data_IF_922419665995
#
_entry.id   IF_922419665995
#
_cell.length_a   1.000
_cell.length_b   1.000
_cell.length_c   1.000
_cell.angle_alpha   90.00
_cell.angle_beta   90.00
_cell.angle_gamma   90.00
#
_symmetry.space_group_name_H-M   'P 1'
#
loop_
_entity.id
_entity.type
_entity.pdbx_description
1 polymer ?
#
# COMPACT_ATOMS: atom_id res chain seq x y z
N UNK A 1 -83.02 9.82 15.57
CA UNK A 1 -82.86 11.57 16.09
C UNK A 1 -82.25 11.83 14.69
N UNK A 2 -82.45 12.83 13.74
CA UNK A 2 -81.65 13.17 12.72
C UNK A 2 -81.63 14.23 12.67
N UNK A 3 -80.62 14.58 12.15
CA UNK A 3 -79.88 15.91 11.77
C UNK A 3 -78.71 15.48 11.19
N UNK A 4 -78.29 15.63 9.15
CA UNK A 4 -78.06 16.62 8.61
C UNK A 4 -76.27 17.34 8.66
N UNK A 5 -75.73 17.21 7.57
CA UNK A 5 -75.24 17.68 6.71
C UNK A 5 -74.27 18.79 7.00
N UNK A 6 -73.13 19.16 6.08
CA UNK A 6 -72.22 19.98 5.39
C UNK A 6 -71.14 20.02 5.40
N UNK A 7 -70.61 19.15 4.27
CA UNK A 7 -69.47 20.03 2.97
C UNK A 7 -68.74 20.81 3.18
N UNK A 8 -67.25 20.64 2.86
CA UNK A 8 -66.30 20.78 2.58
C UNK A 8 -65.45 20.50 2.09
N UNK A 9 -65.21 20.33 0.48
CA UNK A 9 -64.41 20.12 -0.52
C UNK A 9 -62.83 21.34 -1.01
N UNK A 10 -61.65 20.82 -0.50
CA UNK A 10 -61.12 21.55 -1.57
C UNK A 10 -59.88 20.85 -1.61
N UNK A 11 -59.53 21.03 -3.09
CA UNK A 11 -58.16 20.08 -3.53
C UNK A 11 -56.98 20.93 -2.92
N UNK A 12 -55.78 19.70 -2.54
CA UNK A 12 -54.50 20.11 -3.89
C UNK A 12 -53.10 19.19 -3.13
N UNK A 13 -52.61 18.47 -4.71
CA UNK A 13 -51.20 17.87 -4.19
C UNK A 13 -50.21 19.21 -4.07
N UNK A 14 -49.73 18.31 -2.78
CA UNK A 14 -47.90 18.74 -2.60
C UNK A 14 -47.33 17.14 -2.22
N UNK A 15 -46.87 16.56 -3.75
CA UNK A 15 -45.67 15.72 -4.06
C UNK A 15 -44.83 16.17 -3.00
N UNK A 16 -44.35 16.15 -1.94
CA UNK A 16 -43.26 16.57 -1.20
C UNK A 16 -41.94 15.42 -2.20
N UNK A 17 -41.66 16.24 -3.16
CA UNK A 17 -39.93 16.58 -3.96
C UNK A 17 -39.35 16.32 -3.25
N UNK A 18 -38.63 15.22 -2.39
CA UNK A 18 -37.69 15.36 -1.03
C UNK A 18 -36.14 15.72 -2.67
N UNK A 19 -35.89 16.64 -3.15
CA UNK A 19 -34.62 17.02 -3.82
C UNK A 19 -33.80 16.85 -2.82
N UNK A 20 -33.06 15.53 -2.91
CA UNK A 20 -31.72 15.47 -2.41
C UNK A 20 -30.73 16.38 -2.94
N UNK A 21 -30.21 17.16 -1.97
CA UNK A 21 -29.22 18.41 -2.38
C UNK A 21 -27.73 17.64 -2.46
N UNK A 22 -27.28 17.37 -3.32
CA UNK A 22 -25.97 16.84 -3.66
C UNK A 22 -24.77 17.52 -2.93
N UNK A 23 -23.96 17.59 -2.22
CA UNK A 23 -23.63 18.93 -1.77
C UNK A 23 -22.29 19.11 -2.79
N UNK A 24 -22.70 20.32 -3.34
CA UNK A 24 -21.99 21.41 -4.27
C UNK A 24 -20.58 21.19 -4.00
N UNK A 25 -19.49 20.12 -3.91
CA UNK A 25 -18.26 20.68 -3.43
C UNK A 25 -17.57 21.68 -4.87
N UNK A 26 -17.06 22.76 -3.87
CA UNK A 26 -15.92 23.80 -4.32
C UNK A 26 -14.96 23.54 -5.00
N UNK A 27 -14.48 24.04 -6.36
CA UNK A 27 -13.01 23.72 -6.60
C UNK A 27 -12.09 23.41 -5.40
N UNK A 28 -12.28 24.97 -4.66
CA UNK A 28 -11.16 24.74 -3.42
C UNK A 28 -11.48 23.64 -2.37
N UNK A 29 -12.81 23.43 -1.80
CA UNK A 29 -12.77 22.20 -1.31
C UNK A 29 -12.87 20.82 -2.06
N UNK A 30 -12.63 20.51 -3.09
CA UNK A 30 -11.59 19.53 -4.00
C UNK A 30 -10.27 19.94 -3.63
N UNK A 31 -9.30 21.11 -3.75
CA UNK A 31 -8.44 20.92 -3.76
C UNK A 31 -7.68 20.94 -2.19
N UNK A 32 -8.46 21.02 -1.70
CA UNK A 32 -8.14 20.66 -0.17
C UNK A 32 -8.18 19.45 0.07
N UNK A 33 -8.84 18.27 -0.10
CA UNK A 33 -9.43 17.43 0.01
C UNK A 33 -7.87 15.94 -1.14
N UNK A 34 -7.93 16.87 -1.59
CA UNK A 34 -6.69 16.14 -3.07
C UNK A 34 -5.42 16.30 -1.87
N UNK A 35 -4.74 17.53 -1.71
CA UNK A 35 -4.03 18.11 -0.81
C UNK A 35 -4.01 16.98 0.38
N UNK A 36 -4.92 16.28 1.30
CA UNK A 36 -4.82 15.57 2.42
C UNK A 36 -4.82 14.14 2.35
N UNK A 37 -5.13 13.49 0.87
CA UNK A 37 -5.08 12.56 -0.23
C UNK A 37 -3.26 12.16 -0.24
N UNK A 38 -2.91 13.22 -1.18
CA UNK A 38 -1.39 13.27 -1.24
C UNK A 38 -0.72 13.44 -0.07
N UNK A 39 -1.02 13.96 1.08
CA UNK A 39 -0.32 14.11 1.94
C UNK A 39 -0.12 12.85 2.83
N UNK A 40 -1.06 12.24 2.93
CA UNK A 40 -1.33 10.76 3.52
C UNK A 40 -0.58 9.43 2.55
N UNK A 41 -0.49 9.81 0.98
CA UNK A 41 0.01 8.81 0.14
C UNK A 41 1.76 8.76 0.64
N UNK A 42 2.34 10.44 0.81
CA UNK A 42 3.50 10.62 0.82
C UNK A 42 4.00 10.02 2.28
N UNK A 43 3.01 9.69 3.29
CA UNK A 43 3.59 8.88 4.67
C UNK A 43 3.43 7.51 4.33
N UNK A 44 2.52 7.05 3.85
CA UNK A 44 2.89 5.62 2.93
C UNK A 44 3.78 5.16 2.52
N UNK A 45 4.55 6.03 1.42
CA UNK A 45 5.38 5.88 0.26
C UNK A 45 6.94 5.84 1.25
N UNK A 46 6.81 6.72 2.23
CA UNK A 46 8.10 6.75 3.53
C UNK A 46 8.13 5.98 4.20
N UNK A 47 7.06 4.93 4.32
CA UNK A 47 6.92 4.07 5.26
C UNK A 47 7.28 2.46 4.50
N UNK A 48 7.08 2.67 3.01
CA UNK A 48 7.15 1.63 2.21
C UNK A 48 9.11 1.89 2.08
N UNK A 49 9.45 2.78 1.46
CA UNK A 49 10.96 2.84 1.65
C UNK A 49 11.84 2.70 2.83
N UNK A 50 10.69 2.72 4.16
CA UNK A 50 11.81 2.57 5.09
C UNK A 50 12.26 0.65 5.44
N UNK A 51 10.83 0.18 5.36
CA UNK A 51 10.81 -1.22 5.46
C UNK A 51 11.41 -1.95 4.11
N UNK A 52 11.48 -1.61 3.25
CA UNK A 52 12.09 -1.79 1.65
C UNK A 52 13.94 -1.47 2.47
N UNK A 53 13.97 -0.71 2.97
CA UNK A 53 15.75 -0.67 3.41
C UNK A 53 16.02 -1.55 4.63
N UNK A 54 14.69 -1.60 5.62
CA UNK A 54 14.90 -2.66 6.63
C UNK A 54 15.19 -4.46 5.74
N UNK A 55 14.65 -4.87 4.64
CA UNK A 55 14.72 -5.95 4.19
C UNK A 55 15.90 -5.88 3.03
N UNK A 56 15.80 -4.87 2.77
CA UNK A 56 17.74 -4.66 2.62
C UNK A 56 18.59 -5.06 3.42
N UNK A 57 18.50 -4.78 4.47
CA UNK A 57 19.87 -4.79 5.83
C UNK A 57 19.63 -6.67 6.05
N UNK A 58 18.68 -7.02 6.31
CA UNK A 58 18.00 -8.18 6.71
C UNK A 58 18.80 -9.16 5.46
N UNK A 59 18.65 -9.13 4.28
CA UNK A 59 19.37 -10.22 3.47
C UNK A 59 20.56 -9.47 3.18
N UNK A 60 21.51 -8.40 3.64
CA UNK A 60 22.65 -8.08 3.86
C UNK A 60 23.24 -8.75 5.05
N UNK A 61 22.45 -9.27 6.03
CA UNK A 61 23.09 -10.11 7.17
C UNK A 61 23.17 -11.22 6.74
N UNK A 62 21.82 -12.24 6.26
CA UNK A 62 21.52 -13.69 5.80
C UNK A 62 22.88 -13.99 4.77
N UNK A 63 23.04 -13.53 3.93
CA UNK A 63 24.05 -13.52 2.83
C UNK A 63 25.62 -13.08 3.67
N UNK A 64 25.65 -12.58 4.60
CA UNK A 64 27.17 -12.76 5.57
C UNK A 64 26.87 -13.86 6.33
N UNK A 65 26.15 -14.65 6.83
CA UNK A 65 26.04 -15.86 7.56
C UNK A 65 25.42 -17.09 6.90
N UNK A 66 24.86 -17.27 5.16
CA UNK A 66 25.64 -17.40 4.49
C UNK A 66 27.01 -17.81 4.01
N UNK A 67 27.64 -17.00 4.06
CA UNK A 67 29.15 -16.75 3.63
C UNK A 67 29.83 -17.15 4.74
N UNK A 68 29.84 -16.92 5.74
CA UNK A 68 30.15 -17.76 7.21
C UNK A 68 29.88 -19.25 7.23
N UNK A 69 29.05 -19.64 6.92
CA UNK A 69 28.64 -21.53 6.69
C UNK A 69 29.59 -21.49 5.22
N UNK A 70 29.16 -21.24 4.46
CA UNK A 70 30.49 -21.56 3.22
C UNK A 70 31.95 -21.54 3.53
N UNK A 71 32.54 -20.58 4.57
CA UNK A 71 33.94 -20.94 5.22
C UNK A 71 33.98 -21.97 6.33
N UNK A 72 32.81 -22.34 7.01
CA UNK A 72 33.14 -23.11 7.87
C UNK A 72 33.28 -24.81 6.84
N UNK A 73 31.96 -24.54 6.33
CA UNK A 73 32.24 -25.73 4.49
C UNK A 73 33.39 -26.50 3.84
N UNK A 74 33.85 -24.79 3.71
CA UNK A 74 35.58 -25.39 2.71
C UNK A 74 36.48 -25.58 4.02
N UNK A 75 36.48 -25.34 5.12
CA UNK A 75 37.14 -25.86 5.94
C UNK A 75 37.29 -27.38 6.69
N UNK A 76 35.94 -27.63 6.79
CA UNK A 76 34.99 -28.94 6.90
C UNK A 76 36.00 -30.23 5.40
N UNK A 77 35.86 -29.60 4.59
CA UNK A 77 36.35 -30.36 3.42
C UNK A 77 38.27 -30.33 3.33
N UNK A 78 38.49 -28.96 3.70
CA UNK A 78 40.08 -29.16 3.41
C UNK A 78 40.64 -30.02 5.16
N UNK A 79 39.97 -30.37 5.68
CA UNK A 79 40.79 -31.33 6.92
C UNK A 79 39.53 -32.94 6.98
N UNK A 80 38.90 -33.02 5.43
CA UNK A 80 38.75 -34.44 5.27
C UNK A 80 37.40 -35.06 6.55
N UNK A 81 36.58 -33.74 7.14
CA UNK A 81 35.70 -33.98 7.91
C UNK A 81 34.09 -33.93 6.90
N UNK A 82 34.03 -34.63 6.10
CA UNK A 82 33.22 -34.97 4.69
C UNK A 82 31.21 -34.72 5.45
N UNK A 83 31.51 -35.12 6.69
CA UNK A 83 30.20 -35.46 6.86
C UNK A 83 29.62 -34.27 7.58
N UNK A 84 29.93 -33.26 8.18
CA UNK A 84 30.16 -32.22 8.53
C UNK A 84 30.22 -30.60 7.56
N UNK A 85 30.72 -31.22 6.40
CA UNK A 85 30.70 -30.08 5.16
C UNK A 85 29.29 -30.24 4.55
N UNK A 86 28.83 -31.69 4.15
CA UNK A 86 28.15 -31.64 3.64
C UNK A 86 26.15 -31.25 4.87
N UNK A 87 26.61 -30.89 6.08
CA UNK A 87 25.44 -30.28 7.16
C UNK A 87 25.42 -28.67 6.80
N UNK A 88 27.04 -28.43 6.23
CA UNK A 88 27.04 -27.14 5.78
C UNK A 88 26.34 -26.58 4.89
N UNK A 89 26.52 -27.18 3.65
CA UNK A 89 26.42 -27.48 2.59
C UNK A 89 24.62 -27.56 2.41
N UNK A 90 23.84 -28.58 3.13
CA UNK A 90 22.56 -28.52 3.19
C UNK A 90 21.58 -27.17 4.16
N UNK A 91 22.63 -26.32 4.95
CA UNK A 91 22.31 -25.21 5.65
C UNK A 91 22.46 -23.84 4.45
N UNK A 92 23.50 -23.99 3.96
CA UNK A 92 23.66 -23.05 3.02
C UNK A 92 22.58 -22.48 2.13
N UNK A 93 22.41 -24.15 1.34
CA UNK A 93 21.48 -24.36 0.72
C UNK A 93 20.19 -23.57 1.14
N UNK A 94 19.69 -24.01 1.84
CA UNK A 94 18.55 -23.57 3.12
C UNK A 94 18.58 -22.24 2.95
N UNK A 95 19.42 -21.50 3.14
CA UNK A 95 19.44 -20.08 3.56
C UNK A 95 19.26 -19.30 2.26
N UNK A 96 20.13 -19.77 1.10
CA UNK A 96 20.01 -19.54 -0.66
C UNK A 96 18.77 -19.54 -0.91
N UNK A 97 17.87 -20.38 -0.23
CA UNK A 97 16.35 -20.15 -1.08
C UNK A 97 15.95 -19.06 -0.09
N UNK A 98 16.21 -19.27 0.95
CA UNK A 98 15.14 -18.46 1.87
C UNK A 98 15.45 -16.47 1.45
N UNK A 99 16.54 -16.11 0.90
CA UNK A 99 17.35 -15.04 0.23
C UNK A 99 16.55 -14.87 -0.85
N UNK A 100 16.85 -15.71 -1.59
CA UNK A 100 15.81 -15.75 -2.85
C UNK A 100 13.92 -15.52 -3.30
N UNK A 101 13.70 -16.35 -1.96
CA UNK A 101 12.41 -15.12 -1.80
C UNK A 101 12.12 -14.04 -0.84
N UNK A 102 13.26 -13.66 -0.15
CA UNK A 102 13.23 -12.48 0.36
C UNK A 102 13.00 -11.44 -0.91
N UNK A 103 14.40 -11.86 -1.80
CA UNK A 103 14.84 -10.97 -2.89
C UNK A 103 13.55 -10.95 -3.93
N UNK A 104 13.03 -11.65 -3.77
CA UNK A 104 11.28 -11.73 -4.85
C UNK A 104 10.34 -10.94 -4.01
N UNK A 105 10.23 -11.18 -2.75
CA UNK A 105 9.27 -9.85 -2.21
C UNK A 105 9.54 -8.67 -2.13
N UNK A 106 10.88 -8.03 -1.91
CA UNK A 106 11.20 -7.14 -2.04
C UNK A 106 11.47 -6.63 -3.37
N UNK A 107 11.31 -7.07 -4.13
CA UNK A 107 11.62 -6.66 -5.80
C UNK A 107 9.85 -6.37 -6.21
N UNK A 108 8.74 -7.69 -5.11
CA UNK A 108 7.19 -6.73 -5.37
C UNK A 108 7.29 -5.79 -4.77
N UNK A 109 7.72 -5.25 -3.77
CA UNK A 109 7.34 -4.13 -2.93
C UNK A 109 7.96 -3.19 -3.42
N UNK A 110 8.71 -3.06 -3.98
CA UNK A 110 9.58 -2.51 -4.99
C UNK A 110 8.76 -1.71 -6.34
N UNK A 111 8.08 -2.77 -7.25
CA UNK A 111 7.29 -2.39 -8.05
C UNK A 111 5.66 -2.05 -7.43
N UNK A 112 5.21 -1.88 -6.04
CA UNK A 112 4.21 -1.55 -5.55
C UNK A 112 4.27 -0.19 -5.39
N UNK A 113 5.64 0.33 -4.41
CA UNK A 113 6.38 1.45 -4.35
C UNK A 113 5.86 2.44 -6.27
N UNK A 114 6.85 2.15 -6.80
CA UNK A 114 6.88 2.30 -7.91
C UNK A 114 5.10 2.59 -8.75
N UNK A 115 3.80 1.86 -8.56
CA UNK A 115 2.77 2.13 -8.41
C UNK A 115 2.09 3.23 -7.85
N UNK A 116 2.57 3.24 -6.94
CA UNK A 116 1.82 4.22 -5.57
C UNK A 116 2.37 5.67 -5.73
N UNK A 117 3.63 5.75 -6.56
CA UNK A 117 4.45 6.67 -6.54
C UNK A 117 3.76 7.63 -7.65
N UNK A 118 3.38 6.54 -8.82
CA UNK A 118 2.87 7.17 -10.14
C UNK A 118 1.58 7.78 -9.69
N UNK A 119 0.49 6.74 -8.90
CA UNK A 119 -1.16 7.13 -8.74
C UNK A 119 -0.84 8.82 -7.63
N UNK A 120 0.03 8.70 -6.43
CA UNK A 120 0.49 10.19 -6.35
C UNK A 120 0.52 10.91 -7.36
N UNK A 121 1.56 10.77 -8.23
CA UNK A 121 1.67 11.86 -9.41
C UNK A 121 0.78 12.15 -10.20
N UNK A 122 -0.05 11.56 -10.36
CA UNK A 122 -1.77 11.30 -11.21
C UNK A 122 -2.48 12.36 -10.32
N UNK A 123 -2.68 11.84 -9.09
CA UNK A 123 -3.50 12.86 -7.68
C UNK A 123 -2.85 14.30 -7.57
N UNK A 124 -1.48 14.51 -7.67
CA UNK A 124 -1.03 15.72 -7.71
C UNK A 124 -1.37 16.37 -8.87
N UNK A 125 -1.53 15.72 -10.20
CA UNK A 125 -1.72 16.27 -11.02
C UNK A 125 -2.83 17.06 -11.74
N UNK A 126 -3.90 16.34 -11.28
CA UNK A 126 -5.33 16.08 -10.89
C UNK A 126 -5.60 17.53 -10.16
N UNK A 127 -4.97 17.86 -8.88
CA UNK A 127 -5.12 18.87 -7.60
C UNK A 127 -4.63 19.34 -8.47
N UNK A 128 -3.65 19.85 -9.12
CA UNK A 128 -3.25 21.48 -9.88
C UNK A 128 -4.30 21.83 -11.41
N UNK A 129 -4.46 20.98 -11.68
CA UNK A 129 -5.48 21.40 -12.87
C UNK A 129 -7.13 21.73 -11.75
N UNK A 130 -7.65 21.65 -11.06
CA UNK A 130 -8.26 21.46 -9.73
C UNK A 130 -8.41 23.15 -9.48
N UNK A 131 -6.74 23.14 -9.31
CA UNK A 131 -6.34 24.41 -8.70
C UNK A 131 -6.05 25.70 -9.58
N UNK A 132 -6.06 24.99 -10.89
CA UNK A 132 -6.33 26.49 -11.97
C UNK A 132 -7.68 26.71 -12.03
N UNK A 133 -8.81 26.21 -11.39
CA UNK A 133 -9.87 26.19 -11.59
C UNK A 133 -10.44 27.34 -10.81
N UNK A 134 -9.86 28.14 -9.51
CA UNK A 134 -10.05 29.24 -8.61
C UNK A 134 -9.44 30.56 -8.79
#
# INVERSE_FOLDING_TARGET
>A
MKSKIILATFATAFSISAFAQTPVTTPVDQVKQDNKVIRHENREINRDKRDISRDKQEIAHDRKERNADQRAEDRDIKNGNLADAEKMEKKREHEQREINHEKKDLNKDRKKLSHDRKERQEDINKRNKDAAKI
#
